data_IF_129217366235
#
_entry.id   IF_129217366235
#
_cell.length_a   1.000
_cell.length_b   1.000
_cell.length_c   1.000
_cell.angle_alpha   90.00
_cell.angle_beta   90.00
_cell.angle_gamma   90.00
#
_symmetry.space_group_name_H-M   'P 1'
#
loop_
_entity.id
_entity.type
_entity.pdbx_description
1 polymer ?
#
# COMPACT_ATOMS: atom_id res chain seq x y z
N UNK A 1 -9.48 -4.36 17.76
CA UNK A 1 -9.11 -3.72 16.34
C UNK A 1 -7.68 -4.95 15.98
N UNK A 2 -7.59 -5.12 15.08
CA UNK A 2 -6.50 -6.01 14.87
C UNK A 2 -5.99 -5.26 13.42
N UNK A 3 -4.73 -4.75 13.71
CA UNK A 3 -3.92 -3.59 12.11
C UNK A 3 -2.73 -4.84 12.32
N UNK A 4 -2.70 -5.31 10.54
CA UNK A 4 -1.84 -6.19 10.69
C UNK A 4 -1.00 -5.82 9.11
N UNK A 5 0.39 -6.02 9.19
CA UNK A 5 0.96 -5.97 8.52
C UNK A 5 2.00 -7.37 7.07
N UNK A 6 1.82 -7.35 6.18
CA UNK A 6 2.32 -8.13 5.12
C UNK A 6 3.10 -7.63 4.08
N UNK A 7 3.48 -8.45 3.58
CA UNK A 7 4.02 -8.27 1.66
C UNK A 7 2.85 -8.66 0.77
N UNK A 8 3.23 -7.55 0.13
CA UNK A 8 1.91 -7.33 -0.88
C UNK A 8 2.59 -8.67 -2.13
N UNK A 9 1.70 -9.13 -2.08
CA UNK A 9 1.45 -10.00 -3.34
C UNK A 9 0.59 -9.93 -4.76
N UNK A 10 0.95 -10.68 -5.37
CA UNK A 10 0.03 -10.20 -7.13
C UNK A 10 -0.96 -10.08 -7.28
N UNK A 11 -2.34 -11.07 -6.08
CA UNK A 11 -3.47 -10.72 -6.13
C UNK A 11 -4.17 -9.70 -5.61
N UNK A 12 -3.28 -8.78 -4.69
CA UNK A 12 -3.82 -7.42 -4.25
C UNK A 12 -3.58 -6.56 -5.74
N UNK A 13 -2.55 -6.71 -6.38
CA UNK A 13 -3.20 -5.28 -7.73
C UNK A 13 -4.62 -5.02 -8.02
N UNK A 14 -5.75 -6.25 -8.00
CA UNK A 14 -6.78 -6.29 -7.94
C UNK A 14 -7.36 -5.08 -7.34
N UNK A 15 -7.23 -5.53 -6.06
CA UNK A 15 -7.92 -4.62 -4.86
C UNK A 15 -7.08 -3.22 -5.29
N UNK A 16 -6.17 -3.08 -5.21
CA UNK A 16 -5.87 -1.67 -5.37
C UNK A 16 -5.94 -1.07 -6.68
N UNK A 17 -6.20 -1.63 -7.98
CA UNK A 17 -6.65 -0.68 -8.92
C UNK A 17 -8.44 -0.72 -8.65
N UNK A 18 -9.23 -1.06 -7.91
CA UNK A 18 -10.44 -0.79 -7.43
C UNK A 18 -10.07 0.50 -6.65
N UNK A 19 -9.48 0.88 -5.87
CA UNK A 19 -9.60 1.66 -4.89
C UNK A 19 -8.86 2.51 -5.88
N UNK A 20 -8.15 2.66 -6.45
CA UNK A 20 -7.68 3.79 -7.35
C UNK A 20 -8.89 4.28 -8.47
N UNK A 21 -9.55 3.49 -8.65
CA UNK A 21 -11.00 4.13 -9.55
C UNK A 21 -11.81 4.83 -8.58
N UNK A 22 -11.64 4.49 -7.53
CA UNK A 22 -12.63 5.12 -6.59
C UNK A 22 -13.02 6.74 -6.08
N UNK A 23 -11.10 6.88 -6.25
CA UNK A 23 -10.36 8.23 -5.92
C UNK A 23 -10.57 8.74 -7.37
N UNK A 24 -11.42 9.85 -6.79
CA UNK A 24 -12.08 10.81 -7.73
C UNK A 24 -10.90 11.52 -8.98
N UNK A 25 -9.80 11.94 -8.19
CA UNK A 25 -8.38 13.03 -8.83
C UNK A 25 -7.37 11.81 -9.18
N UNK A 26 -7.28 10.54 -9.03
CA UNK A 26 -6.43 9.86 -9.03
C UNK A 26 -6.66 8.86 -10.59
N UNK A 27 -5.46 8.73 -11.19
CA UNK A 27 -5.23 7.67 -12.35
C UNK A 27 -4.71 6.67 -12.03
N UNK A 28 -5.03 5.73 -12.09
CA UNK A 28 -4.05 4.18 -11.53
C UNK A 28 -2.98 3.77 -12.45
N UNK A 29 -1.53 4.00 -12.22
CA UNK A 29 -0.93 3.78 -12.97
C UNK A 29 -0.51 2.36 -13.56
N UNK A 30 -0.19 2.47 -14.73
CA UNK A 30 0.17 1.34 -15.71
C UNK A 30 0.79 0.16 -14.83
N UNK A 31 0.57 -1.11 -15.21
CA UNK A 31 0.88 -2.04 -14.56
C UNK A 31 2.29 -2.46 -14.23
N UNK A 32 2.93 -2.11 -15.05
CA UNK A 32 4.54 -2.08 -15.62
C UNK A 32 5.47 -0.91 -14.83
N UNK A 33 4.97 0.08 -14.13
CA UNK A 33 5.16 1.38 -13.52
C UNK A 33 5.25 0.27 -11.88
N UNK A 34 4.38 -0.42 -11.77
CA UNK A 34 4.50 -1.15 -10.13
C UNK A 34 5.75 -2.13 -10.30
N UNK A 35 6.32 -1.57 -8.99
CA UNK A 35 7.04 -2.74 -7.98
C UNK A 35 6.29 -3.81 -7.84
N UNK A 36 6.80 -5.55 -7.44
CA UNK A 36 6.35 -6.22 -7.52
C UNK A 36 6.85 -6.21 -5.61
N UNK A 37 7.78 -5.10 -5.38
CA UNK A 37 7.67 -5.09 -3.93
C UNK A 37 7.10 -4.09 -3.30
N UNK A 38 6.83 -4.74 -2.10
CA UNK A 38 5.32 -3.70 -1.50
C UNK A 38 5.03 -4.45 -0.31
N UNK A 39 4.28 -3.12 0.68
CA UNK A 39 3.48 -3.47 1.41
C UNK A 39 1.91 -3.32 2.39
N UNK A 40 1.74 -4.35 2.34
CA UNK A 40 -0.27 -3.90 3.03
C UNK A 40 -0.25 -4.41 4.02
N UNK A 41 -1.01 -3.10 4.67
CA UNK A 41 -1.65 -3.35 6.05
C UNK A 41 -2.89 -3.81 5.50
N UNK A 42 -3.80 -4.73 6.88
CA UNK A 42 -5.21 -4.99 7.08
C UNK A 42 -5.34 -4.75 8.44
N UNK A 43 -6.81 -4.74 7.66
CA UNK A 43 -7.12 -4.31 9.29
C UNK A 43 -8.43 -5.43 9.54
N UNK A 44 -8.73 -6.19 10.63
CA UNK A 44 -9.27 -7.28 10.64
C UNK A 44 -9.38 -8.62 9.22
N UNK A 45 -8.18 -8.66 8.78
CA UNK A 45 -7.63 -9.53 8.06
C UNK A 45 -8.48 -8.84 6.40
N UNK A 46 -8.58 -7.54 6.09
CA UNK A 46 -9.15 -7.33 5.07
C UNK A 46 -8.27 -6.06 4.71
N UNK A 47 -7.44 -6.27 3.31
CA UNK A 47 -6.15 -4.94 2.85
C UNK A 47 -6.83 -3.61 3.16
N UNK A 48 -6.39 -2.41 3.25
CA UNK A 48 -6.96 -0.73 3.91
C UNK A 48 -5.95 0.00 3.31
N UNK A 49 -4.26 -0.56 3.16
CA UNK A 49 -3.24 0.28 2.84
C UNK A 49 -2.66 -0.48 2.01
N UNK A 50 -1.74 0.28 0.72
CA UNK A 50 -0.91 -0.27 0.62
C UNK A 50 0.47 0.73 -0.14
N UNK A 51 1.43 0.14 0.53
CA UNK A 51 2.32 0.99 -0.24
C UNK A 51 3.38 0.30 -1.03
N UNK A 52 3.62 0.75 -1.94
CA UNK A 52 5.42 0.14 -3.25
C UNK A 52 6.12 0.79 -3.09
N UNK A 53 7.14 -0.28 -2.95
CA UNK A 53 8.66 0.16 -2.70
C UNK A 53 9.18 0.03 -3.97
N UNK A 54 10.02 1.28 -5.15
CA UNK A 54 11.04 0.99 -5.76
C UNK A 54 12.07 1.19 -5.80
N UNK A 55 13.04 -0.21 -5.78
CA UNK A 55 14.48 -0.49 -5.12
C UNK A 55 15.16 0.25 -6.06
N UNK A 56 16.32 1.02 -5.90
CA UNK A 56 17.45 1.78 -6.99
C UNK A 56 18.82 0.87 -6.85
N UNK A 57 19.67 1.83 -7.68
CA UNK A 57 20.90 1.14 -7.74
C UNK A 57 21.65 1.67 -6.61
N UNK A 58 21.08 2.55 -5.81
CA UNK A 58 21.84 3.02 -4.89
C UNK A 58 21.58 2.92 -3.27
N UNK A 59 21.70 3.60 -2.21
CA UNK A 59 21.44 2.95 -0.86
C UNK A 59 20.13 3.38 -0.09
N UNK A 60 19.47 3.36 -1.15
CA UNK A 60 18.55 4.38 -1.07
C UNK A 60 17.38 3.85 -2.08
N UNK A 61 15.88 3.54 -1.45
CA UNK A 61 14.66 3.13 -1.84
C UNK A 61 13.38 4.07 -1.82
N UNK A 62 12.65 4.00 -2.63
CA UNK A 62 11.45 4.99 -2.74
C UNK A 62 10.39 4.14 -2.55
N UNK A 63 9.70 4.95 -1.22
CA UNK A 63 7.85 4.42 -0.88
C UNK A 63 7.30 5.38 -1.62
N UNK A 64 6.28 4.73 -2.86
CA UNK A 64 5.62 5.52 -3.75
C UNK A 64 4.17 4.50 -3.81
N UNK A 65 3.38 5.48 -4.45
CA UNK A 65 2.03 5.02 -4.82
C UNK A 65 1.32 4.13 -3.32
N UNK A 66 1.51 5.07 -1.88
CA UNK A 66 0.58 4.84 -1.36
C UNK A 66 -0.76 5.48 -1.48
N UNK A 67 -1.88 3.98 -1.57
CA UNK A 67 -3.01 4.04 -1.77
C UNK A 67 -4.24 3.32 -0.46
N UNK A 68 -5.15 3.65 -0.15
CA UNK A 68 -5.84 3.18 0.85
C UNK A 68 -7.32 2.83 0.14
N UNK A 69 -8.15 2.56 1.16
CA UNK A 69 -9.32 1.65 0.56
C UNK A 69 -10.36 2.96 1.44
N UNK A 70 -10.75 3.41 0.12
CA UNK A 70 -12.01 4.99 0.01
C UNK A 70 -12.95 4.96 0.83
N UNK A 71 -13.33 3.35 1.09
CA UNK A 71 -14.44 3.22 2.14
C UNK A 71 -14.03 2.54 3.62
N UNK A 72 -12.58 2.86 3.57
CA UNK A 72 -12.74 2.19 5.28
C UNK A 72 -11.95 3.94 5.68
N UNK A 73 -13.19 4.54 6.60
CA UNK A 73 -12.98 5.66 7.06
C UNK A 73 -12.86 5.21 8.56
N UNK A 74 -11.83 5.01 9.00
CA UNK A 74 -11.84 4.13 10.53
C UNK A 74 -11.07 5.38 10.99
N UNK A 75 -11.17 5.75 12.51
CA UNK A 75 -10.63 6.56 12.96
C UNK A 75 -8.96 6.05 13.31
N UNK A 76 -8.37 5.05 12.76
CA UNK A 76 -7.10 4.41 13.18
C UNK A 76 -6.60 4.18 11.52
N UNK A 77 -6.78 5.35 10.61
CA UNK A 77 -6.43 5.37 9.35
C UNK A 77 -4.91 6.03 9.41
N UNK A 78 -4.81 6.95 10.70
CA UNK A 78 -3.62 7.29 11.06
C UNK A 78 -2.00 6.15 10.85
N UNK A 79 -2.75 5.60 12.37
CA UNK A 79 -1.79 4.63 12.51
C UNK A 79 -1.55 3.54 11.82
N UNK A 80 -2.89 3.06 11.14
CA UNK A 80 -1.93 2.19 9.40
C UNK A 80 -1.55 2.80 8.58
N UNK A 81 -1.54 4.08 8.36
CA UNK A 81 -0.28 4.82 7.40
C UNK A 81 1.13 4.95 8.13
N UNK A 82 1.06 4.97 9.49
CA UNK A 82 2.44 4.42 10.29
C UNK A 82 3.16 3.53 10.17
N UNK A 83 2.51 2.47 10.93
CA UNK A 83 2.74 1.06 10.11
C UNK A 83 2.93 0.70 9.34
N UNK A 84 2.24 1.45 7.83
CA UNK A 84 2.66 0.84 6.19
C UNK A 84 4.33 1.52 6.41
N UNK A 85 4.33 2.71 6.51
CA UNK A 85 6.10 3.46 6.61
C UNK A 85 6.92 2.08 7.24
N UNK A 86 6.52 2.34 8.59
CA UNK A 86 7.58 1.38 9.22
C UNK A 86 7.71 -0.19 8.43
N UNK A 87 6.94 -0.45 8.15
CA UNK A 87 7.31 -2.04 7.33
C UNK A 87 7.68 -1.85 5.75
N UNK A 88 7.81 -0.65 5.33
CA UNK A 88 8.48 -0.18 3.94
C UNK A 88 9.79 -0.21 4.36
N UNK A 89 10.20 0.28 5.39
CA UNK A 89 11.42 0.75 6.04
C UNK A 89 12.48 -0.64 6.56
N UNK A 90 11.42 -1.69 6.88
CA UNK A 90 11.93 -2.82 7.91
C UNK A 90 11.96 -3.49 6.46
N UNK A 91 11.28 -3.43 5.50
CA UNK A 91 11.77 -4.22 3.98
C UNK A 91 12.76 -3.65 2.90
N UNK A 92 13.05 -2.65 3.41
CA UNK A 92 14.44 -2.50 2.63
C UNK A 92 15.24 -2.79 3.61
#
# INVERSE_FOLDING_TARGET
MKLNIRRLQNSDLEIVKKWWEQWPDWTAPADDFLPETGVVIEYDSKPVFVGFIYLTNAKVALIEWIVSDPNWKNKNRKKALELLITGCENVI
#
